data_IF_090918144134
#
_entry.id   IF_090918144134
#
_cell.length_a   1.000
_cell.length_b   1.000
_cell.length_c   1.000
_cell.angle_alpha   90.00
_cell.angle_beta   90.00
_cell.angle_gamma   90.00
#
_symmetry.space_group_name_H-M   'P 1'
#
loop_
_entity.id
_entity.type
_entity.pdbx_description
1 polymer ?
#
# COMPACT_ATOMS: atom_id res chain seq x y z
N UNK A 1 20.16 -19.75 -8.37
CA UNK A 1 20.89 -19.34 -9.84
C UNK A 1 19.84 -18.53 -10.35
N UNK A 2 19.59 -17.79 -11.80
CA UNK A 2 18.65 -17.10 -11.92
C UNK A 2 17.59 -18.17 -12.47
N UNK A 3 16.58 -18.13 -12.67
CA UNK A 3 14.84 -18.59 -13.41
C UNK A 3 15.09 -18.19 -14.62
N UNK A 4 15.16 -19.40 -15.75
CA UNK A 4 15.04 -18.74 -17.03
C UNK A 4 14.13 -17.66 -17.64
N UNK A 5 13.68 -16.84 -18.08
CA UNK A 5 12.83 -16.28 -19.41
C UNK A 5 11.45 -17.16 -19.59
N UNK A 6 11.85 -18.18 -20.13
CA UNK A 6 11.26 -18.72 -20.58
C UNK A 6 10.37 -19.73 -19.50
N UNK A 7 10.89 -20.37 -18.44
CA UNK A 7 10.07 -20.64 -17.31
C UNK A 7 9.08 -19.49 -16.74
N UNK A 8 9.73 -18.22 -16.80
CA UNK A 8 9.14 -17.45 -16.10
C UNK A 8 7.48 -17.28 -16.99
N UNK A 9 7.93 -16.77 -18.17
CA UNK A 9 6.71 -16.42 -19.22
C UNK A 9 5.83 -17.72 -18.84
N UNK A 10 6.20 -19.35 -18.78
CA UNK A 10 5.15 -20.09 -18.84
C UNK A 10 4.35 -19.77 -17.28
N UNK A 11 5.30 -19.97 -16.36
CA UNK A 11 4.58 -19.63 -15.29
C UNK A 11 3.71 -18.11 -15.52
N UNK A 12 3.61 -17.34 -15.77
CA UNK A 12 3.02 -16.43 -15.69
C UNK A 12 1.35 -16.79 -16.98
N UNK A 13 1.96 -17.07 -17.83
CA UNK A 13 0.65 -17.63 -18.60
C UNK A 13 0.45 -18.71 -18.09
N UNK A 14 0.25 -19.48 -17.57
CA UNK A 14 -0.05 -20.59 -16.94
C UNK A 14 -1.36 -19.92 -16.03
N UNK A 15 -0.73 -19.47 -14.63
CA UNK A 15 -1.80 -18.24 -13.72
C UNK A 15 -2.35 -17.38 -14.19
N UNK A 16 -1.86 -16.43 -15.20
CA UNK A 16 -3.27 -15.82 -15.91
C UNK A 16 -4.05 -15.88 -16.13
N UNK A 17 -4.08 -17.71 -17.40
CA UNK A 17 -5.02 -18.02 -17.79
C UNK A 17 -6.03 -18.42 -16.42
N UNK A 18 -5.31 -19.33 -15.49
CA UNK A 18 -6.09 -20.13 -14.34
C UNK A 18 -6.69 -19.27 -13.28
N UNK A 19 -6.60 -18.17 -13.57
CA UNK A 19 -6.77 -17.40 -12.46
C UNK A 19 -7.98 -15.77 -13.12
N UNK A 20 -7.64 -16.18 -14.58
CA UNK A 20 -9.13 -15.24 -15.25
C UNK A 20 -10.19 -16.06 -15.64
N UNK A 21 -10.45 -17.15 -14.96
CA UNK A 21 -11.46 -18.09 -15.31
C UNK A 21 -12.49 -18.05 -14.82
N UNK A 22 -12.33 -17.47 -13.03
CA UNK A 22 -13.15 -17.20 -12.03
C UNK A 22 -13.88 -15.84 -11.52
N UNK A 23 -14.87 -15.87 -10.68
CA UNK A 23 -15.57 -14.72 -10.38
C UNK A 23 -14.73 -13.68 -9.61
N UNK A 24 -13.14 -13.49 -9.88
CA UNK A 24 -12.08 -13.24 -9.05
C UNK A 24 -11.22 -12.78 -10.35
N UNK A 25 -11.54 -12.62 -11.49
CA UNK A 25 -10.93 -12.56 -12.57
C UNK A 25 -9.75 -11.32 -12.34
N UNK A 26 -9.59 -10.22 -12.17
CA UNK A 26 -8.74 -9.16 -11.72
C UNK A 26 -7.46 -10.26 -11.63
N UNK A 27 -7.83 -11.35 -10.63
CA UNK A 27 -6.38 -12.48 -9.70
C UNK A 27 -5.25 -12.68 -11.14
N UNK A 28 -5.51 -12.59 -12.54
CA UNK A 28 -4.88 -12.57 -13.65
C UNK A 28 -3.78 -11.70 -13.71
N UNK A 29 -4.16 -10.70 -13.11
CA UNK A 29 -2.97 -9.76 -13.61
C UNK A 29 -1.68 -10.13 -12.71
N UNK A 30 -2.21 -10.40 -11.32
CA UNK A 30 -0.91 -10.62 -10.05
C UNK A 30 0.07 -11.29 -10.29
N UNK A 31 -0.26 -12.46 -11.76
CA UNK A 31 1.29 -13.26 -11.71
C UNK A 31 2.20 -12.16 -13.02
N UNK A 32 2.10 -11.19 -13.47
CA UNK A 32 2.78 -10.63 -13.68
C UNK A 32 3.55 -9.70 -13.14
N UNK A 33 3.26 -9.43 -11.24
CA UNK A 33 3.52 -7.96 -11.02
C UNK A 33 3.97 -8.91 -8.97
N UNK A 34 5.09 -8.46 -8.92
CA UNK A 34 5.54 -8.52 -7.43
C UNK A 34 5.03 -7.37 -6.20
N UNK A 35 4.80 -7.69 -5.61
CA UNK A 35 3.90 -6.54 -4.69
C UNK A 35 5.25 -6.24 -3.45
N UNK A 36 5.40 -5.31 -2.89
CA UNK A 36 5.73 -4.65 -1.76
C UNK A 36 4.83 -3.10 -1.11
N UNK A 37 4.82 -3.53 -0.08
CA UNK A 37 4.29 -2.72 0.54
C UNK A 37 4.70 -1.52 1.66
N UNK A 38 4.64 -0.41 2.22
CA UNK A 38 5.27 0.42 3.11
C UNK A 38 4.48 1.11 3.35
N UNK A 39 4.83 1.90 4.90
CA UNK A 39 4.15 2.97 5.19
C UNK A 39 4.63 4.33 4.26
N UNK A 40 4.00 5.17 4.64
CA UNK A 40 4.34 6.50 2.97
C UNK A 40 5.16 7.37 3.60
N UNK A 41 5.88 7.25 5.01
CA UNK A 41 7.11 7.53 5.25
C UNK A 41 8.20 6.83 4.77
N UNK A 42 8.24 6.10 4.93
CA UNK A 42 9.18 4.71 4.49
C UNK A 42 9.26 4.80 3.14
N UNK A 43 8.27 4.72 2.32
CA UNK A 43 7.92 4.72 0.69
C UNK A 43 8.78 6.18 0.31
N UNK A 44 8.31 6.93 0.86
CA UNK A 44 9.33 8.56 0.47
C UNK A 44 10.63 7.87 0.53
N UNK A 45 11.03 7.60 1.62
CA UNK A 45 12.23 7.09 1.61
C UNK A 45 12.84 6.34 0.46
N UNK A 46 12.09 4.89 0.26
CA UNK A 46 12.64 3.82 -1.03
C UNK A 46 13.03 4.95 -1.96
N UNK A 47 11.81 5.83 -2.12
CA UNK A 47 11.96 6.68 -3.37
C UNK A 47 13.15 7.30 -3.70
N UNK A 48 13.43 7.94 -2.57
CA UNK A 48 14.44 9.41 -2.42
C UNK A 48 16.01 8.26 -2.81
N UNK A 49 16.09 7.02 -2.05
CA UNK A 49 16.84 6.42 -2.04
C UNK A 49 17.02 5.33 -3.68
N UNK A 50 16.41 5.11 -4.44
CA UNK A 50 16.04 4.58 -5.71
C UNK A 50 16.27 2.81 -5.51
N UNK A 51 16.02 2.74 -4.17
CA UNK A 51 16.36 1.31 -3.61
C UNK A 51 15.24 0.50 -3.09
N UNK A 52 14.79 -0.78 -3.14
CA UNK A 52 14.26 -1.20 -2.35
C UNK A 52 15.67 -2.11 -1.15
N UNK A 53 15.41 -2.18 0.10
CA UNK A 53 16.36 -2.45 1.00
C UNK A 53 15.97 -3.63 2.45
N UNK A 54 16.99 -4.62 2.18
CA UNK A 54 16.20 -5.31 3.41
C UNK A 54 16.24 -4.93 5.12
N UNK A 55 16.14 -5.60 5.65
CA UNK A 55 15.66 -5.14 7.14
C UNK A 55 17.01 -4.41 7.88
N UNK A 56 17.60 -5.64 7.91
CA UNK A 56 19.44 -5.29 8.96
C UNK A 56 20.00 -4.29 7.44
N UNK A 57 19.82 -4.40 6.35
CA UNK A 57 20.80 -3.15 5.65
C UNK A 57 21.14 -1.55 6.28
N UNK A 58 22.28 -1.45 6.86
CA UNK A 58 22.92 0.01 7.60
C UNK A 58 22.09 0.99 6.81
N UNK A 59 21.84 0.83 5.51
CA UNK A 59 21.67 2.92 4.86
C UNK A 59 19.95 2.31 4.69
N UNK A 60 19.29 1.45 5.41
CA UNK A 60 17.90 1.39 4.96
C UNK A 60 17.17 2.70 6.17
N UNK A 61 16.91 3.72 5.58
CA UNK A 61 16.00 4.54 6.54
C UNK A 61 14.80 4.19 6.76
N UNK A 62 14.48 3.35 7.47
CA UNK A 62 13.16 3.02 7.87
C UNK A 62 12.91 3.64 9.19
N UNK A 63 11.92 4.68 8.96
CA UNK A 63 11.29 5.55 9.94
C UNK A 63 9.76 5.05 10.64
N UNK A 64 9.40 4.14 9.87
CA UNK A 64 8.61 3.12 10.62
C UNK A 64 8.08 2.31 10.54
N UNK A 65 8.20 1.05 11.71
CA UNK A 65 8.63 -0.05 11.75
C UNK A 65 7.37 -0.76 12.08
N UNK A 66 6.39 -1.15 10.88
CA UNK A 66 4.53 -1.79 11.28
C UNK A 66 4.70 -3.21 11.73
N UNK A 67 5.85 -3.92 11.79
CA UNK A 67 5.85 -5.13 11.52
C UNK A 67 5.43 -5.41 13.49
N UNK A 68 4.79 -6.63 13.95
CA UNK A 68 4.54 -7.02 15.10
C UNK A 68 5.55 -7.35 15.58
N UNK A 69 5.36 -6.47 17.01
CA UNK A 69 6.69 -6.70 17.98
C UNK A 69 6.83 -8.33 18.56
N UNK A 70 7.84 -9.04 18.40
CA UNK A 70 7.77 -10.23 18.95
C UNK A 70 8.39 -11.02 17.64
N UNK A 71 8.09 -10.59 16.91
CA UNK A 71 9.03 -11.94 15.82
C UNK A 71 9.69 -11.24 14.78
N UNK A 72 10.93 -11.08 15.20
CA UNK A 72 12.25 -10.92 15.10
C UNK A 72 13.28 -11.98 15.09
N UNK A 73 13.29 -13.02 15.53
CA UNK A 73 14.32 -13.93 15.78
C UNK A 73 14.58 -14.99 15.27
N UNK A 74 13.31 -15.47 14.42
CA UNK A 74 13.96 -16.92 13.59
C UNK A 74 14.53 -17.20 12.68
N UNK A 75 15.19 -15.99 11.73
CA UNK A 75 15.91 -16.55 10.79
C UNK A 75 16.89 -15.57 9.99
N UNK A 76 17.72 -15.06 10.70
CA UNK A 76 18.85 -14.54 9.91
C UNK A 76 18.76 -13.67 8.48
N UNK A 77 18.83 -15.05 7.65
CA UNK A 77 18.54 -15.20 6.11
C UNK A 77 17.79 -14.23 5.47
N UNK A 78 16.17 -13.93 6.05
CA UNK A 78 15.00 -13.35 5.41
C UNK A 78 15.39 -12.15 5.69
N UNK A 79 16.36 -11.33 7.10
CA UNK A 79 16.39 -10.17 7.48
C UNK A 79 17.45 -9.59 6.24
N UNK A 80 18.81 -10.42 6.06
CA UNK A 80 19.65 -9.97 4.75
C UNK A 80 18.92 -9.67 3.00
N UNK A 81 17.87 -9.86 2.94
CA UNK A 81 16.99 -9.71 1.63
C UNK A 81 15.92 -8.31 1.78
N UNK A 82 16.00 -7.92 0.60
CA UNK A 82 14.48 -7.23 0.33
C UNK A 82 13.31 -8.04 0.25
N UNK A 83 11.89 -8.22 0.89
CA UNK A 83 11.08 -8.88 0.73
C UNK A 83 9.90 -8.50 -0.49
N UNK A 84 9.73 -9.16 -1.43
CA UNK A 84 8.23 -9.05 -2.34
C UNK A 84 7.27 -10.26 -1.93
N UNK A 85 6.49 -9.78 -2.71
CA UNK A 85 5.06 -10.84 -2.32
C UNK A 85 4.55 -11.30 -3.66
N UNK A 86 4.43 -12.23 -4.01
CA UNK A 86 3.53 -12.66 -5.18
C UNK A 86 2.28 -12.13 -5.34
N UNK A 87 1.66 -11.78 -4.38
CA UNK A 87 -0.27 -10.92 -4.71
C UNK A 87 0.02 -10.05 -3.41
N UNK A 88 -1.05 -9.15 -3.53
CA UNK A 88 -1.31 -8.27 -2.49
C UNK A 88 -1.73 -8.80 -1.90
N UNK A 89 -2.72 -8.00 -0.61
CA UNK A 89 -3.54 -8.24 0.62
C UNK A 89 -3.31 -9.76 1.25
N UNK A 90 -2.05 -9.88 1.21
CA UNK A 90 -1.96 -10.55 2.24
C UNK A 90 -2.07 -10.84 3.77
N UNK A 91 -1.84 -11.37 3.99
CA UNK A 91 -1.95 -11.58 5.90
C UNK A 91 -1.53 -10.51 6.53
N UNK A 92 -0.17 -10.36 6.01
CA UNK A 92 0.43 -9.21 6.99
C UNK A 92 -0.28 -7.93 6.39
N UNK A 93 -0.21 -7.41 5.14
CA UNK A 93 -0.88 -6.27 4.71
C UNK A 93 -2.61 -6.40 5.73
N UNK A 94 -3.70 -7.28 5.57
CA UNK A 94 -4.41 -7.07 6.55
C UNK A 94 -4.57 -6.64 7.66
N UNK A 95 -3.55 -6.85 8.55
CA UNK A 95 -3.52 -6.62 9.70
C UNK A 95 -2.97 -5.05 10.10
N UNK A 96 -2.09 -4.54 8.93
CA UNK A 96 -1.53 -3.57 8.90
C UNK A 96 -2.10 -2.38 8.36
N UNK A 97 -2.64 -2.45 7.47
CA UNK A 97 -3.60 -1.38 6.60
C UNK A 97 -4.27 -0.50 7.13
N UNK A 98 -4.40 0.79 6.70
CA UNK A 98 -5.43 1.50 7.32
C UNK A 98 -5.60 2.41 8.38
N UNK A 99 -6.30 3.37 8.34
CA UNK A 99 -5.90 4.23 9.70
C UNK A 99 -7.54 3.75 10.75
N UNK A 100 -6.65 3.28 12.04
CA UNK A 100 -7.34 2.12 12.94
C UNK A 100 -7.54 2.88 14.13
N UNK A 101 -8.32 2.83 15.03
CA UNK A 101 -8.34 2.61 16.40
C UNK A 101 -7.56 1.75 17.11
N UNK A 102 -6.89 2.59 17.93
CA UNK A 102 -5.84 1.32 19.33
C UNK A 102 -6.48 0.12 19.21
N UNK A 103 -7.87 0.14 19.63
CA UNK A 103 -8.48 -0.97 19.61
C UNK A 103 -8.33 -2.03 18.49
N UNK A 104 -8.27 -1.78 17.41
CA UNK A 104 -8.02 -2.77 16.32
C UNK A 104 -6.66 -2.92 16.03
N UNK A 105 -5.92 -2.30 16.46
CA UNK A 105 -4.06 -2.35 16.26
C UNK A 105 -3.92 -3.66 17.05
N UNK A 106 -4.48 -5.22 16.42
CA UNK A 106 -3.85 -5.92 17.11
C UNK A 106 -2.63 -6.12 17.70
N UNK A 107 -1.32 -5.86 17.30
CA UNK A 107 -0.08 -5.39 17.33
C UNK A 107 0.31 -4.04 18.23
N UNK A 108 -0.30 -3.68 18.88
CA UNK A 108 0.02 -2.57 19.23
C UNK A 108 -0.35 -0.66 17.82
N UNK A 109 -0.56 0.15 19.49
CA UNK A 109 -0.98 0.99 18.43
C UNK A 109 -0.27 1.80 17.22
N UNK A 110 1.15 1.24 17.44
CA UNK A 110 2.00 1.77 16.57
C UNK A 110 2.64 0.72 15.15
N UNK A 111 1.39 -0.73 15.48
CA UNK A 111 1.70 -1.30 14.44
C UNK A 111 0.77 -1.37 13.02
N UNK A 112 0.60 -0.44 12.82
CA UNK A 112 -0.24 -0.10 11.37
C UNK A 112 0.43 0.88 10.65
N UNK A 113 -0.20 0.85 9.18
CA UNK A 113 0.15 2.01 8.47
C UNK A 113 -1.37 2.89 7.89
N UNK A 114 -1.26 3.63 8.25
CA UNK A 114 -2.12 4.77 8.57
C UNK A 114 -2.57 4.95 7.22
N UNK A 115 -1.50 5.02 5.85
CA UNK A 115 -1.49 5.09 4.75
C UNK A 115 -0.32 4.29 4.10
N UNK A 116 -0.80 3.46 3.65
CA UNK A 116 -0.23 2.47 3.00
C UNK A 116 -0.07 2.74 1.67
N UNK A 117 1.18 2.39 0.51
CA UNK A 117 2.01 2.84 -0.10
C UNK A 117 2.15 1.46 -0.79
N UNK A 118 2.09 0.87 -2.15
CA UNK A 118 1.81 -0.33 -3.11
C UNK A 118 2.91 0.08 -3.60
N UNK A 119 4.03 -0.59 -4.04
CA UNK A 119 5.10 -0.70 -5.08
C UNK A 119 4.65 -2.02 -6.08
N UNK A 120 4.23 -1.84 -7.20
CA UNK A 120 4.03 -2.79 -8.36
C UNK A 120 5.33 -2.86 -9.28
N UNK A 121 5.80 -4.05 -8.56
CA UNK A 121 7.36 -4.62 -9.59
C UNK A 121 7.21 -5.50 -11.13
N UNK A 122 7.73 -5.11 -12.31
CA UNK A 122 7.76 -6.42 -13.12
C UNK A 122 8.32 -7.79 -12.77
N UNK A 123 7.22 -8.51 -12.46
CA UNK A 123 7.87 -10.31 -12.04
C UNK A 123 8.71 -10.78 -12.82
N UNK A 124 8.85 -10.36 -14.01
CA UNK A 124 9.62 -11.37 -15.25
C UNK A 124 11.20 -10.58 -14.96
N UNK A 125 11.24 -9.03 -14.73
CA UNK A 125 12.39 -8.55 -14.38
C UNK A 125 13.42 -8.57 -13.29
N UNK A 126 12.64 -9.08 -12.31
CA UNK A 126 12.80 -9.69 -10.80
C UNK A 126 12.90 -10.82 -10.95
N UNK A 127 12.42 -11.64 -11.37
CA UNK A 127 12.58 -13.05 -11.31
C UNK A 127 13.80 -13.91 -11.84
N UNK A 128 14.04 -13.35 -12.85
CA UNK A 128 15.32 -13.61 -14.02
C UNK A 128 16.98 -12.87 -13.37
N UNK A 129 16.90 -12.38 -12.37
CA UNK A 129 17.48 -11.67 -12.15
C UNK A 129 18.49 -12.86 -10.63
N UNK A 130 20.17 -12.85 -11.26
CA UNK A 130 20.46 -13.50 -10.19
C UNK A 130 20.92 -13.12 -9.00
N UNK A 131 20.96 -13.81 -7.70
CA UNK A 131 20.94 -14.20 -6.50
C UNK A 131 19.62 -13.72 -5.45
N UNK A 132 18.76 -14.81 -6.56
CA UNK A 132 17.04 -14.33 -5.97
C UNK A 132 16.47 -15.53 -5.61
N UNK A 133 15.78 -15.77 -4.11
CA UNK A 133 16.05 -16.41 -3.33
C UNK A 133 14.29 -16.84 -3.16
N UNK A 134 13.16 -17.43 -3.34
CA UNK A 134 11.65 -18.04 -2.95
C UNK A 134 11.30 -18.52 -2.11
N UNK A 135 10.13 -18.40 -1.07
CA UNK A 135 9.79 -19.08 0.07
C UNK A 135 8.62 -19.45 -0.29
N UNK A 136 8.30 -20.80 -0.06
CA UNK A 136 7.28 -21.36 0.09
C UNK A 136 5.90 -21.01 0.58
N UNK A 137 6.54 -20.09 2.14
CA UNK A 137 5.57 -20.00 2.56
C UNK A 137 6.07 -18.65 3.44
N UNK A 138 5.32 -18.12 4.73
CA UNK A 138 5.79 -16.61 5.12
C UNK A 138 7.25 -17.18 5.99
N UNK A 139 7.99 -16.52 5.35
CA UNK A 139 9.67 -16.41 6.14
C UNK A 139 9.90 -16.59 7.58
N UNK A 140 8.59 -16.12 8.60
CA UNK A 140 8.34 -16.11 9.96
C UNK A 140 8.21 -17.40 10.48
N UNK A 141 7.70 -18.13 9.43
CA UNK A 141 7.24 -19.86 10.36
C UNK A 141 8.74 -20.50 10.26
N UNK A 142 8.66 -21.57 10.78
CA UNK A 142 10.00 -22.50 11.69
C UNK A 142 10.17 -23.28 9.84
N UNK A 143 8.91 -24.05 9.66
CA UNK A 143 8.98 -24.80 8.22
C UNK A 143 8.95 -24.19 7.02
N UNK A 144 9.37 -22.78 6.75
CA UNK A 144 9.32 -21.87 5.54
C UNK A 144 10.53 -22.58 4.87
N UNK A 145 10.66 -23.19 3.67
CA UNK A 145 12.17 -23.62 3.17
C UNK A 145 11.93 -21.94 1.94
N UNK A 146 13.14 -22.27 1.82
CA UNK A 146 14.29 -21.40 0.67
C UNK A 146 14.88 -21.96 -0.77
N UNK A 147 14.93 -21.77 -1.34
CA UNK A 147 15.53 -22.42 -3.14
C UNK A 147 15.57 -20.90 -4.00
N UNK A 148 16.27 -21.11 -4.63
CA UNK A 148 16.99 -19.95 -6.07
C UNK A 148 16.76 -21.04 -7.29
N UNK A 149 15.78 -21.84 -7.33
CA UNK A 149 15.84 -22.73 -9.13
C UNK A 149 14.76 -22.90 -9.11
N UNK A 150 14.44 -23.41 -10.47
CA UNK A 150 13.35 -23.50 -11.01
C UNK A 150 12.05 -24.94 -10.55
N UNK A 151 12.94 -25.87 -10.17
CA UNK A 151 13.16 -27.16 -9.25
C UNK A 151 12.02 -26.80 -7.75
N UNK A 152 12.85 -25.91 -6.90
CA UNK A 152 12.14 -25.23 -6.00
C UNK A 152 10.88 -24.20 -6.56
N UNK A 153 10.98 -23.51 -7.48
CA UNK A 153 10.04 -22.80 -7.46
C UNK A 153 8.61 -23.30 -8.40
N UNK A 154 8.81 -24.65 -9.00
CA UNK A 154 8.05 -25.09 -9.29
C UNK A 154 7.01 -25.88 -8.29
N UNK A 155 7.67 -26.10 -7.13
CA UNK A 155 6.81 -26.82 -6.19
C UNK A 155 6.84 -26.06 -4.99
N UNK A 156 6.08 -24.68 -5.29
CA UNK A 156 5.56 -23.66 -4.12
C UNK A 156 3.72 -24.11 -4.35
N UNK A 157 3.11 -23.88 -3.29
CA UNK A 157 2.24 -24.23 -3.50
C UNK A 157 1.09 -23.12 -4.20
N UNK A 158 1.10 -22.70 -5.56
CA UNK A 158 0.58 -21.38 -5.88
C UNK A 158 -0.52 -21.35 -5.61
N UNK A 159 -1.55 -22.48 -6.05
CA UNK A 159 -2.51 -22.18 -5.45
C UNK A 159 -3.80 -21.70 -4.37
N UNK A 160 -2.24 -21.93 -3.70
CA UNK A 160 -2.34 -21.60 -2.02
C UNK A 160 -2.05 -20.32 -2.32
N UNK A 161 -0.98 -19.84 -2.44
CA UNK A 161 -0.36 -18.65 -2.67
C UNK A 161 -1.55 -17.12 -3.09
N UNK A 162 -2.15 -17.76 -4.46
CA UNK A 162 -2.77 -16.52 -4.89
C UNK A 162 -4.29 -16.74 -4.52
N UNK A 163 -4.17 -18.03 -3.21
CA UNK A 163 -6.50 -18.05 -3.14
C UNK A 163 -6.86 -16.89 -2.31
N UNK A 164 -8.03 -16.55 -2.65
CA UNK A 164 -8.24 -15.25 -1.62
C UNK A 164 -9.90 -15.91 -1.25
N UNK A 165 -10.60 -15.60 -0.07
CA UNK A 165 -12.10 -15.44 0.41
C UNK A 165 -10.84 -16.54 1.72
N UNK A 166 -12.37 -17.61 2.11
CA UNK A 166 -12.60 -18.28 3.47
C UNK A 166 -11.73 -19.23 2.80
N UNK A 167 -10.39 -19.72 4.08
CA UNK A 167 -10.03 -20.93 4.07
C UNK A 167 -10.27 -22.62 4.51
N UNK A 168 -11.47 -22.93 4.56
CA UNK A 168 -12.79 -23.74 4.79
C UNK A 168 -11.99 -24.40 5.99
N UNK A 169 -11.60 -24.08 6.93
CA UNK A 169 -10.26 -24.83 8.04
C UNK A 169 -8.54 -25.27 7.54
N UNK A 170 -8.70 -24.83 6.20
CA UNK A 170 -6.80 -25.11 5.76
C UNK A 170 -6.27 -24.21 6.02
N UNK A 171 -5.74 -23.66 7.89
CA UNK A 171 -4.64 -22.95 7.66
C UNK A 171 -3.27 -22.61 7.09
N UNK A 172 -3.37 -24.19 6.40
CA UNK A 172 -1.82 -23.56 5.65
C UNK A 172 -1.62 -23.15 4.32
N UNK A 173 -3.04 -22.47 4.08
CA UNK A 173 -3.29 -21.47 2.93
C UNK A 173 -2.99 -20.01 3.47
N UNK A 174 -3.08 -19.55 4.65
CA UNK A 174 -2.94 -18.64 5.04
C UNK A 174 -1.33 -18.68 4.75
N UNK A 175 0.02 -19.48 5.55
CA UNK A 175 1.04 -19.28 5.36
C UNK A 175 1.52 -19.12 3.96
N UNK A 176 1.24 -20.09 3.01
CA UNK A 176 1.48 -19.98 1.58
C UNK A 176 1.11 -18.54 0.91
N UNK A 177 0.26 -17.55 1.73
CA UNK A 177 -0.61 -16.79 0.81
C UNK A 177 0.59 -15.47 1.24
N UNK A 178 1.29 -15.89 2.05
CA UNK A 178 3.25 -14.57 2.70
C UNK A 178 4.31 -15.45 1.57
N UNK A 179 4.39 -16.33 1.08
CA UNK A 179 5.32 -16.67 0.29
C UNK A 179 5.93 -15.59 -0.68
N UNK A 180 7.23 -15.93 -0.07
CA UNK A 180 8.09 -14.48 -0.69
C UNK A 180 9.30 -14.56 -1.85
N UNK A 181 9.44 -13.67 -2.76
CA UNK A 181 10.32 -13.25 -3.51
C UNK A 181 11.87 -12.43 -2.73
N UNK A 182 12.64 -12.80 -2.73
CA UNK A 182 13.47 -12.62 -1.94
C UNK A 182 14.98 -12.06 -2.50
N UNK A 183 14.91 -11.01 -3.34
CA UNK A 183 16.56 -10.50 -4.29
C UNK A 183 17.05 -9.82 -2.85
N UNK A 184 18.56 -10.19 -3.75
CA UNK A 184 19.72 -9.39 -3.04
C UNK A 184 19.17 -8.29 -2.66
N UNK A 185 19.83 -7.49 -1.34
CA UNK A 185 19.80 -6.10 -1.04
C UNK A 185 20.87 -5.53 -1.24
N UNK A 186 21.04 -4.56 -2.31
CA UNK A 186 19.90 -3.47 -2.34
C UNK A 186 19.52 -3.60 -3.77
N UNK A 187 17.99 -3.89 -3.72
CA UNK A 187 17.29 -3.98 -5.25
C UNK A 187 16.68 -2.54 -5.91
N UNK A 188 17.74 -2.26 -6.94
CA UNK A 188 17.54 -0.78 -7.64
C UNK A 188 15.80 -1.29 -8.32
N UNK A 189 15.12 0.31 -8.04
CA UNK A 189 13.86 0.31 -8.63
C UNK A 189 14.07 0.69 -9.85
N UNK A 190 14.71 1.55 -10.83
CA UNK A 190 15.12 1.80 -12.01
C UNK A 190 14.13 0.88 -13.37
N UNK A 191 14.57 -0.15 -12.68
CA UNK A 191 14.23 -1.19 -14.06
C UNK A 191 13.63 -2.52 -14.15
N UNK A 192 13.05 -2.22 -12.55
CA UNK A 192 12.11 -3.43 -11.83
C UNK A 192 10.52 -2.87 -11.04
N UNK A 193 10.54 -1.56 -11.31
CA UNK A 193 9.22 -0.77 -10.99
C UNK A 193 8.08 -0.46 -11.52
N UNK A 194 7.24 -0.84 -12.02
CA UNK A 194 6.32 -0.62 -12.97
C UNK A 194 5.43 0.75 -12.63
N UNK A 195 4.78 0.00 -11.59
CA UNK A 195 4.12 1.28 -10.67
C UNK A 195 3.92 1.83 -9.13
N UNK A 196 3.75 2.78 -8.47
CA UNK A 196 3.36 3.10 -7.37
C UNK A 196 1.66 3.56 -6.84
N UNK A 197 0.69 2.19 -6.46
CA UNK A 197 -0.11 2.46 -6.50
C UNK A 197 -0.70 3.03 -5.02
N UNK A 198 -1.80 3.63 -4.66
CA UNK A 198 -2.42 4.38 -3.66
C UNK A 198 -3.78 3.98 -3.61
N UNK A 199 -4.23 4.10 -2.40
CA UNK A 199 -5.96 3.77 -2.27
C UNK A 199 -7.03 4.96 -2.75
N UNK A 200 -6.36 5.73 -3.21
CA UNK A 200 -7.07 7.50 -3.19
C UNK A 200 -6.25 8.35 -3.72
N UNK A 201 -6.88 9.17 -4.63
CA UNK A 201 -6.49 10.06 -5.06
C UNK A 201 -5.53 11.29 -4.15
N UNK A 202 -5.91 11.70 -2.84
CA UNK A 202 -5.64 12.22 -1.76
C UNK A 202 -4.66 11.64 -1.62
N UNK A 203 -4.37 10.77 -0.78
CA UNK A 203 -3.12 9.54 -0.54
C UNK A 203 -1.45 9.54 -1.65
N UNK A 204 -2.46 9.98 -3.17
CA UNK A 204 -0.92 10.21 -4.10
C UNK A 204 -0.58 11.33 -3.99
N UNK A 205 -1.35 12.48 -4.47
CA UNK A 205 -1.37 13.62 -3.97
C UNK A 205 -0.89 14.11 -2.84
N UNK A 206 -1.00 13.58 -1.38
CA UNK A 206 0.10 13.77 -0.20
C UNK A 206 1.19 13.16 -0.72
N UNK A 207 1.48 11.93 -1.08
CA UNK A 207 2.89 11.03 -1.83
C UNK A 207 3.37 12.14 -2.75
N UNK A 208 2.87 12.77 -3.85
CA UNK A 208 3.70 13.88 -4.82
C UNK A 208 3.91 15.04 -4.07
N UNK A 209 2.77 15.85 -3.00
CA UNK A 209 2.97 17.25 -2.33
C UNK A 209 4.81 16.94 -1.60
N UNK A 210 4.68 15.70 -0.56
CA UNK A 210 5.76 15.00 0.33
C UNK A 210 7.23 15.32 -0.51
N UNK A 211 7.17 14.06 -2.00
CA UNK A 211 8.33 14.10 -2.31
C UNK A 211 8.98 15.60 -3.18
N UNK A 212 8.02 16.66 -3.24
CA UNK A 212 8.27 18.19 -3.36
C UNK A 212 8.68 17.96 -4.77
N UNK A 213 9.89 18.75 -4.79
CA UNK A 213 10.79 18.95 -6.28
C UNK A 213 10.90 17.63 -7.38
N UNK A 214 10.79 16.61 -6.66
CA UNK A 214 11.03 14.88 -7.25
C UNK A 214 9.68 14.91 -7.62
N UNK A 215 8.33 15.54 -7.22
CA UNK A 215 7.29 14.92 -8.06
C UNK A 215 6.83 14.27 -9.54
N UNK A 216 7.51 15.00 -10.07
CA UNK A 216 7.35 15.40 -11.54
C UNK A 216 8.05 14.17 -12.37
N UNK A 217 9.03 13.79 -11.54
CA UNK A 217 9.42 12.37 -12.02
C UNK A 217 9.10 10.92 -11.42
N UNK A 218 8.38 11.11 -10.45
CA UNK A 218 7.89 9.94 -10.09
C UNK A 218 6.41 10.09 -10.31
N UNK A 219 5.65 11.19 -11.20
CA UNK A 219 3.81 10.85 -10.97
C UNK A 219 3.83 9.95 -12.30
N UNK A 220 4.27 10.14 -13.36
CA UNK A 220 3.91 9.04 -14.00
C UNK A 220 4.08 7.87 -13.78
N UNK A 221 4.63 7.24 -12.60
CA UNK A 221 4.79 6.09 -12.00
C UNK A 221 3.78 5.80 -10.96
N UNK A 222 2.68 7.04 -10.51
CA UNK A 222 1.35 6.93 -9.14
C UNK A 222 0.34 6.76 -9.85
N UNK A 223 -0.30 5.86 -9.50
CA UNK A 223 -1.69 5.09 -9.70
C UNK A 223 -2.76 5.02 -8.84
N UNK A 224 -4.10 5.36 -8.80
CA UNK A 224 -5.23 5.25 -8.13
C UNK A 224 -5.85 3.80 -9.41
N UNK A 225 -5.81 2.59 -9.04
CA UNK A 225 -6.92 1.87 -10.13
C UNK A 225 -7.17 0.79 -8.75
N UNK A 226 -8.18 0.10 -8.95
CA UNK A 226 -8.77 -1.55 -9.05
C UNK A 226 -8.69 -2.30 -9.65
N UNK A 227 -8.10 -2.22 -10.95
CA UNK A 227 -7.95 -3.15 -11.71
C UNK A 227 -7.12 -4.01 -10.79
N UNK A 228 -6.24 -4.58 -10.02
CA UNK A 228 -5.59 -5.39 -9.31
C UNK A 228 -5.79 -5.46 -8.09
N UNK A 229 -6.89 -4.79 -7.65
CA UNK A 229 -7.25 -4.98 -5.88
C UNK A 229 -6.54 -5.09 -5.17
N UNK A 230 -5.18 -3.88 -4.91
CA UNK A 230 -3.73 -3.91 -4.08
C UNK A 230 -4.13 -3.73 -2.63
N UNK A 231 -5.09 -2.95 -2.34
CA UNK A 231 -5.46 -2.83 -1.06
C UNK A 231 -7.10 -3.21 -0.68
N UNK A 232 -6.73 -3.45 0.67
CA UNK A 232 -8.13 -3.47 1.68
C UNK A 232 -9.30 -2.83 2.24
N UNK A 233 -9.09 -1.52 1.89
CA UNK A 233 -9.96 -0.47 2.05
C UNK A 233 -10.79 -0.77 3.27
N UNK A 234 -10.60 -1.73 4.27
CA UNK A 234 -11.74 -2.06 5.36
C UNK A 234 -11.66 -0.50 6.31
N UNK A 235 -10.96 0.73 5.70
CA UNK A 235 -11.00 1.78 7.53
C UNK A 235 -10.86 2.86 6.79
N UNK A 236 -11.08 3.66 7.59
CA UNK A 236 -11.31 5.42 7.16
C UNK A 236 -10.36 5.40 6.14
N UNK A 237 -10.56 6.21 4.84
CA UNK A 237 -9.19 6.77 3.92
C UNK A 237 -10.28 8.61 3.47
N UNK A 238 -9.70 9.34 3.37
CA UNK A 238 -10.07 10.32 2.80
C UNK A 238 -10.01 9.64 1.12
N UNK A 239 -11.36 9.70 0.88
CA UNK A 239 -11.82 9.20 -0.65
C UNK A 239 -12.03 9.94 -1.69
N UNK A 240 -11.97 11.66 -1.37
CA UNK A 240 -12.27 12.80 -1.92
C UNK A 240 -12.28 13.88 -1.51
N UNK A 241 -11.66 15.13 -1.78
CA UNK A 241 -11.04 16.17 -1.23
C UNK A 241 -10.98 17.25 -1.96
N UNK A 242 -11.75 18.87 -1.85
CA UNK A 242 -11.91 19.70 -2.82
C UNK A 242 -12.31 20.92 -2.27
N UNK A 243 -11.85 22.01 -2.90
CA UNK A 243 -11.87 23.46 -2.06
C UNK A 243 -12.91 24.13 -3.21
N UNK A 244 -13.93 24.74 -2.65
CA UNK A 244 -14.88 25.67 -3.86
C UNK A 244 -15.05 27.42 -2.43
N UNK A 245 -15.86 27.90 -3.23
CA UNK A 245 -16.25 29.28 -3.06
C UNK A 245 -17.10 28.89 -1.42
N UNK A 246 -17.78 27.90 -1.23
CA UNK A 246 -18.98 27.81 -0.18
C UNK A 246 -18.25 26.88 0.68
N UNK A 247 -17.26 25.97 1.00
CA UNK A 247 -15.38 25.63 1.74
C UNK A 247 -15.10 24.79 1.17
N UNK A 248 -15.03 23.59 2.09
CA UNK A 248 -14.50 22.20 1.50
C UNK A 248 -15.23 21.49 1.55
N UNK A 249 -15.31 20.56 0.65
CA UNK A 249 -16.41 19.33 0.13
C UNK A 249 -15.48 17.67 0.22
N UNK A 250 -16.04 16.72 1.19
CA UNK A 250 -14.64 15.69 1.34
C UNK A 250 -16.21 14.30 1.42
N UNK A 251 -15.51 13.64 0.87
CA UNK A 251 -15.79 11.98 1.43
C UNK A 251 -14.67 11.00 1.73
N UNK A 252 -14.96 10.05 2.97
CA UNK A 252 -14.30 9.34 3.82
C UNK A 252 -14.87 7.89 2.98
N UNK A 253 -13.76 6.83 3.36
CA UNK A 253 -14.37 5.36 3.56
C UNK A 253 -14.92 5.29 4.61
N UNK A 254 -15.64 4.43 4.49
CA UNK A 254 -16.63 3.82 5.78
C UNK A 254 -15.58 2.55 6.38
N UNK A 255 -15.59 2.71 7.69
CA UNK A 255 -15.16 1.41 8.19
C UNK A 255 -15.65 0.07 8.32
N UNK A 256 -15.56 -1.06 7.91
CA UNK A 256 -15.83 -2.19 7.61
C UNK A 256 -17.48 -2.82 8.97
N UNK A 257 -17.12 -1.98 10.25
CA UNK A 257 -17.94 -1.71 11.49
C UNK A 257 -18.96 -0.76 11.46
N UNK A 258 -19.03 0.24 10.20
CA UNK A 258 -19.63 1.19 10.42
C UNK A 258 -19.51 2.43 11.87
N UNK A 259 -18.62 1.92 12.49
CA UNK A 259 -18.72 2.97 13.55
C UNK A 259 -17.96 4.48 13.17
N UNK A 260 -18.13 5.36 13.89
CA UNK A 260 -17.76 6.75 13.59
C UNK A 260 -16.39 6.78 13.98
N UNK A 261 -15.82 7.98 13.53
CA UNK A 261 -14.26 7.99 13.57
C UNK A 261 -14.23 9.54 14.15
N UNK A 262 -12.97 9.98 14.42
CA UNK A 262 -12.47 11.46 14.67
C UNK A 262 -11.90 11.56 13.56
N UNK A 263 -12.44 12.97 13.03
CA UNK A 263 -12.10 13.65 12.09
C UNK A 263 -11.55 15.33 11.97
N UNK A 264 -10.66 15.46 11.66
CA UNK A 264 -10.31 16.86 11.67
C UNK A 264 -9.87 17.42 10.21
N UNK A 265 -10.40 18.75 9.78
CA UNK A 265 -9.98 19.23 8.61
C UNK A 265 -9.71 20.57 9.03
N UNK A 266 -8.07 21.29 8.37
CA UNK A 266 -7.47 22.34 8.32
C UNK A 266 -7.43 22.97 7.11
N UNK A 267 -7.70 24.12 6.57
CA UNK A 267 -6.91 24.46 5.58
C UNK A 267 -6.03 25.97 5.90
N UNK A 268 -5.06 26.60 5.17
CA UNK A 268 -4.23 27.33 5.03
C UNK A 268 -4.08 27.92 4.33
N UNK A 269 -3.96 29.44 3.39
CA UNK A 269 -4.20 30.21 2.25
C UNK A 269 -2.69 30.46 2.74
N UNK A 270 -2.26 31.02 1.33
CA UNK A 270 -1.05 31.36 1.20
C UNK A 270 -0.21 32.63 2.31
N UNK A 271 -0.90 33.21 2.92
CA UNK A 271 -0.34 33.97 3.89
C UNK A 271 -0.15 33.06 5.47
N UNK A 272 -0.23 31.72 5.35
CA UNK A 272 -0.19 30.78 6.16
C UNK A 272 -1.42 31.25 7.49
N UNK A 273 -2.62 32.00 6.80
CA UNK A 273 -3.91 32.16 7.65
C UNK A 273 -4.57 30.88 7.85
N UNK A 274 -5.12 30.49 8.78
CA UNK A 274 -6.43 29.07 9.12
C UNK A 274 -7.78 29.76 8.59
N UNK A 275 -7.79 29.02 7.71
CA UNK A 275 -9.21 29.65 6.77
C UNK A 275 -9.61 28.77 7.25
N UNK A 276 -9.74 27.33 7.47
CA UNK A 276 -10.85 26.37 7.63
C UNK A 276 -10.24 25.55 9.25
N UNK A 277 -11.07 25.33 9.85
CA UNK A 277 -11.19 23.90 11.30
C UNK A 277 -12.23 23.52 11.71
N UNK A 278 -11.90 22.33 10.87
CA UNK A 278 -13.86 21.73 11.43
C UNK A 278 -12.79 20.20 12.05
N UNK A 279 -13.89 20.39 13.44
CA UNK A 279 -13.75 18.87 14.31
C UNK A 279 -14.65 18.04 14.30
N UNK A 280 -14.54 16.99 14.36
CA UNK A 280 -15.92 16.08 14.90
C UNK A 280 -15.17 14.66 15.24
N UNK A 281 -15.35 14.32 16.80
CA UNK A 281 -14.96 13.26 17.13
C UNK A 281 -15.99 12.30 17.34
N UNK A 282 -16.80 12.10 16.74
CA UNK A 282 -18.02 10.96 16.08
C UNK A 282 -18.97 11.44 14.97
N UNK A 283 -17.47 11.27 13.57
CA UNK A 283 -18.04 11.57 12.54
C UNK A 283 -18.53 10.00 11.52
N UNK A 284 -19.83 10.43 11.44
CA UNK A 284 -20.30 8.91 10.64
C UNK A 284 -20.27 8.73 9.23
N UNK A 285 -19.12 8.64 9.02
CA UNK A 285 -18.54 8.39 7.62
C UNK A 285 -19.20 7.41 6.52
N UNK A 286 -20.52 6.76 7.23
CA UNK A 286 -21.27 6.40 5.68
C UNK A 286 -22.67 7.16 5.76
N UNK A 287 -22.62 7.75 4.36
CA UNK A 287 -23.41 8.29 3.66
C UNK A 287 -24.47 7.76 3.13
N UNK A 288 -25.68 7.45 3.19
CA UNK A 288 -26.99 6.92 2.60
C UNK A 288 -26.86 7.69 0.93
N UNK A 289 -26.98 8.90 1.30
CA UNK A 289 -26.98 9.37 -0.06
C UNK A 289 -25.56 9.48 -1.26
N UNK A 290 -24.82 8.88 -0.38
CA UNK A 290 -23.61 8.42 -1.68
C UNK A 290 -22.98 10.05 -1.82
N UNK A 291 -23.61 11.20 -1.17
CA UNK A 291 -22.93 12.59 -1.68
C UNK A 291 -21.81 12.87 -0.69
N UNK A 292 -20.87 13.84 -1.08
CA UNK A 292 -19.81 14.55 -0.07
C UNK A 292 -20.56 15.25 1.01
N UNK A 293 -20.03 15.53 2.13
CA UNK A 293 -20.17 16.44 3.41
C UNK A 293 -19.73 17.42 2.60
N UNK A 294 -19.88 18.91 3.12
CA UNK A 294 -19.36 20.13 3.01
C UNK A 294 -19.57 20.89 4.35
N UNK A 295 -18.26 21.39 4.89
CA UNK A 295 -18.21 21.90 5.99
C UNK A 295 -18.08 23.57 5.27
N UNK A 296 -19.28 24.33 5.60
CA UNK A 296 -19.17 25.47 4.54
C UNK A 296 -18.60 26.93 4.97
N UNK A 297 -17.31 27.31 4.76
CA UNK A 297 -16.69 28.41 4.29
C UNK A 297 -16.48 29.36 3.38
N UNK A 298 -16.81 30.34 4.08
CA UNK A 298 -16.69 31.35 2.42
C UNK A 298 -14.79 31.28 2.41
N UNK A 299 -14.57 30.93 1.18
CA UNK A 299 -13.37 31.03 1.01
C UNK A 299 -12.73 32.00 -0.78
N UNK A 300 -12.04 32.70 -0.26
CA UNK A 300 -10.86 33.63 -1.45
C UNK A 300 -10.15 32.57 -2.37
N UNK A 301 -9.97 33.01 -3.78
CA UNK A 301 -9.19 33.00 -4.92
C UNK A 301 -8.10 32.61 -4.51
N UNK A 302 -7.29 31.40 -3.83
CA UNK A 302 -6.28 31.45 -3.29
C UNK A 302 -5.66 29.74 -3.42
N UNK A 303 -4.29 29.68 -3.13
CA UNK A 303 -3.81 28.12 -3.00
C UNK A 303 -4.03 28.03 -1.50
N UNK A 304 -4.45 26.97 -0.89
CA UNK A 304 -4.67 25.88 0.24
C UNK A 304 -3.58 25.06 0.47
N UNK A 305 -2.77 25.29 1.78
CA UNK A 305 -2.23 24.01 1.94
C UNK A 305 -3.78 23.23 3.12
N UNK A 306 -4.21 22.14 2.73
CA UNK A 306 -5.36 21.68 3.30
C UNK A 306 -4.34 19.88 3.91
N UNK A 307 -5.25 20.04 4.93
CA UNK A 307 -4.86 19.02 6.16
C UNK A 307 -5.80 18.36 6.50
N UNK A 308 -5.67 16.70 6.43
CA UNK A 308 -6.66 15.83 6.97
C UNK A 308 -6.38 15.21 7.99
N UNK A 309 -6.98 14.88 9.52
CA UNK A 309 -6.36 13.94 10.52
C UNK A 309 -7.86 12.89 10.65
N UNK A 310 -7.54 11.67 10.75
CA UNK A 310 -8.64 10.55 10.95
C UNK A 310 -7.81 9.59 12.06
N UNK A 311 -8.46 9.75 13.33
CA UNK A 311 -8.25 8.84 14.60
C UNK A 311 -6.55 9.23 14.62
N UNK A 312 -6.27 10.81 14.85
CA UNK A 312 -5.15 11.53 15.22
C UNK A 312 -3.86 11.00 13.78
N UNK A 313 -4.32 10.43 13.09
CA UNK A 313 -3.48 10.37 12.29
C UNK A 313 -3.59 10.95 10.72
N UNK A 314 -2.63 11.59 10.37
CA UNK A 314 -2.68 12.43 8.73
C UNK A 314 -2.75 11.18 8.17
N UNK A 315 -3.94 11.50 7.54
CA UNK A 315 -4.89 11.17 5.99
C UNK A 315 -4.67 12.25 4.78
N UNK A 316 -4.56 13.18 5.34
CA UNK A 316 -4.14 13.61 3.80
C UNK A 316 -3.27 15.51 4.02
N UNK A 317 -2.62 15.14 3.23
CA UNK A 317 -1.43 16.74 3.57
C UNK A 317 -1.28 16.98 1.98
N UNK A 318 -1.76 18.26 1.64
CA UNK A 318 -1.38 18.98 0.36
C UNK A 318 -1.86 20.46 -0.02
N UNK A 319 -1.23 20.52 -1.29
CA UNK A 319 -1.75 22.15 -1.67
C UNK A 319 -3.06 22.12 -2.62
N UNK A 320 -3.95 22.57 -2.34
CA UNK A 320 -5.44 22.95 -3.00
C UNK A 320 -5.20 24.27 -4.01
N UNK A 321 -4.88 24.13 -4.91
CA UNK A 321 -5.65 25.55 -5.49
C UNK A 321 -7.21 25.70 -6.07
N UNK A 322 -7.97 27.05 -5.21
CA UNK A 322 -9.13 27.66 -5.54
C UNK A 322 -9.02 28.32 -6.43
N UNK A 323 -9.35 28.32 -7.98
CA UNK A 323 -9.30 29.19 -8.73
C UNK A 323 -11.01 30.05 -8.69
N UNK A 324 -10.63 31.41 -9.40
CA UNK A 324 -11.76 32.01 -9.79
C UNK A 324 -13.21 31.96 -10.39
N UNK A 325 -12.76 30.71 -10.80
CA UNK A 325 -13.92 30.20 -11.94
C UNK A 325 -14.91 29.88 -11.90
N UNK A 326 -16.27 31.13 -11.98
CA UNK A 326 -17.34 30.69 -11.98
C UNK A 326 -17.54 29.45 -12.89
N UNK A 327 -17.77 28.31 -12.71
CA UNK A 327 -18.76 27.04 -13.31
C UNK A 327 -20.02 27.35 -12.69
#
# INVERSE_FOLDING_TARGET
MALSEAFVDRHIRHWTEQLGSGVRSYRKHWPSWLFHHAPIETALAIIKDGHLRARDDPQRQQIQDVAAGGVIDNRQEAHGRVRLYFRPRNPTQFHIEGIRKDADCQYGPEAHAPVLVMFVLDAKRVLTQPDVLFSDQNMQKYAAQTGDDEEFFANIPFASVFHEGGIAGDYSIIDSRCAEVLPASPLPLAHVLSGIWFRSEPERDTFLYKLGAKADQWQPLCSVSEELKVFDKRFPFVADIDLSRDGVSFRLNHRHDLQSVSIAIQAYNSENQKCIDFRNDDFKTYNKSGGRWIHRVALEPSNYLVRVQLENHPAYEAMIRLDDSLF
#
